data_IF_189457765788
#
_entry.id   IF_189457765788
#
_cell.length_a   1.000
_cell.length_b   1.000
_cell.length_c   1.000
_cell.angle_alpha   90.00
_cell.angle_beta   90.00
_cell.angle_gamma   90.00
#
_symmetry.space_group_name_H-M   'P 1'
#
loop_
_entity.id
_entity.type
_entity.pdbx_description
1 polymer ?
#
# COMPACT_ATOMS: atom_id res chain seq x y z
N UNK A 1 21.31 28.44 7.15
CA UNK A 1 19.96 28.30 6.95
C UNK A 1 20.06 26.75 6.92
N UNK A 2 19.19 26.30 7.93
CA UNK A 2 19.15 24.90 7.82
C UNK A 2 17.65 24.58 6.81
N UNK A 3 18.17 23.57 6.18
CA UNK A 3 17.22 22.95 5.17
C UNK A 3 16.58 21.54 5.98
N UNK A 4 15.21 21.91 6.51
CA UNK A 4 14.82 20.51 6.93
C UNK A 4 14.55 19.59 6.07
N UNK A 5 14.72 18.86 6.06
CA UNK A 5 14.12 17.47 5.22
C UNK A 5 13.45 16.62 6.26
N UNK A 6 12.13 16.09 6.31
CA UNK A 6 11.66 14.72 6.78
C UNK A 6 11.46 13.80 5.95
N UNK A 7 11.84 12.39 6.51
CA UNK A 7 11.96 11.30 5.66
C UNK A 7 11.43 10.11 5.90
N UNK A 8 10.25 9.53 5.40
CA UNK A 8 9.15 8.88 5.90
C UNK A 8 9.47 7.47 5.01
N UNK A 9 9.10 6.38 5.55
CA UNK A 9 8.78 4.79 5.16
C UNK A 9 7.98 4.25 4.95
N UNK A 10 6.68 4.19 4.08
CA UNK A 10 5.64 4.10 4.33
C UNK A 10 5.80 2.60 3.32
N UNK A 11 5.45 1.46 3.76
CA UNK A 11 5.19 -0.03 3.61
C UNK A 11 3.42 -0.31 3.39
N UNK A 12 3.10 -0.66 1.88
CA UNK A 12 1.87 -1.17 1.95
C UNK A 12 2.04 -2.84 1.53
N UNK A 13 1.19 -3.45 2.11
CA UNK A 13 1.04 -5.25 1.48
C UNK A 13 -0.11 -4.99 0.65
N UNK A 14 0.30 -6.22 -0.04
CA UNK A 14 -0.79 -6.39 -0.88
C UNK A 14 -2.16 -7.63 -0.20
N UNK A 15 -2.28 -7.17 1.06
CA UNK A 15 -3.41 -8.00 1.84
C UNK A 15 -4.65 -7.44 1.05
N UNK A 16 -4.67 -7.12 -0.28
CA UNK A 16 -6.91 -6.96 -0.67
C UNK A 16 -7.57 -7.91 -0.88
N UNK A 17 -7.34 -8.34 0.47
CA UNK A 17 -8.66 -9.63 0.91
C UNK A 17 -10.16 -8.68 1.20
N UNK A 18 -10.72 -8.76 0.05
CA UNK A 18 -12.18 -8.30 0.26
C UNK A 18 -12.99 -8.94 1.52
N UNK A 19 -12.75 -8.02 2.95
CA UNK A 19 -13.47 -8.45 3.58
C UNK A 19 -15.50 -9.18 3.46
N UNK A 20 -15.94 -8.44 3.26
CA UNK A 20 -17.29 -8.29 2.90
C UNK A 20 -17.58 -8.21 1.38
N UNK A 21 -18.77 -8.99 1.02
CA UNK A 21 -18.90 -8.75 -0.29
C UNK A 21 -20.66 -9.28 -0.38
N UNK A 22 -21.46 -8.83 -1.83
CA UNK A 22 -22.67 -9.48 -1.99
C UNK A 22 -22.76 -10.48 -2.40
N UNK A 23 -23.63 -11.49 -2.33
CA UNK A 23 -24.05 -12.90 -2.58
C UNK A 23 -25.59 -13.05 -2.78
N UNK A 24 -26.21 -13.48 -3.80
CA UNK A 24 -27.39 -14.11 -3.94
C UNK A 24 -28.32 -14.45 -2.46
N UNK A 25 -29.20 -14.64 -2.08
CA UNK A 25 -30.21 -14.81 -0.76
C UNK A 25 -29.54 -16.24 -1.05
N UNK A 26 -29.09 -16.61 0.14
CA UNK A 26 -29.16 -18.33 0.57
C UNK A 26 -27.92 -19.01 0.03
N UNK A 27 -26.98 -18.10 -0.67
CA UNK A 27 -25.31 -18.60 -1.23
C UNK A 27 -24.20 -17.81 -0.13
N UNK A 28 -23.37 -18.61 -0.13
CA UNK A 28 -22.02 -18.09 0.42
C UNK A 28 -21.34 -17.33 -0.64
N UNK A 29 -20.75 -16.11 -0.21
CA UNK A 29 -20.07 -15.08 -1.11
C UNK A 29 -18.78 -15.72 -0.91
N UNK A 30 -18.26 -16.09 -2.11
CA UNK A 30 -17.56 -16.52 -2.48
C UNK A 30 -15.96 -15.63 -3.01
N UNK A 31 -14.95 -14.81 -2.41
CA UNK A 31 -14.43 -14.29 -3.70
C UNK A 31 -13.17 -15.10 -3.44
N UNK A 32 -12.25 -15.14 -4.33
CA UNK A 32 -10.83 -15.46 -4.76
C UNK A 32 -9.73 -13.71 -3.60
N UNK A 33 -9.19 -14.40 -2.95
CA UNK A 33 -8.26 -13.67 -2.74
C UNK A 33 -7.23 -13.78 -3.39
N UNK A 34 -6.44 -12.55 -4.53
CA UNK A 34 -5.69 -12.64 -4.98
C UNK A 34 -4.34 -13.04 -4.58
N UNK A 35 -4.30 -14.82 -3.73
CA UNK A 35 -3.18 -15.30 -3.47
C UNK A 35 -1.86 -16.12 -4.89
N UNK A 36 -1.66 -14.97 -5.41
CA UNK A 36 -0.78 -14.89 -6.88
C UNK A 36 0.73 -14.31 -6.46
N UNK A 37 1.06 -13.92 -5.47
CA UNK A 37 2.77 -13.77 -4.49
C UNK A 37 2.57 -12.47 -3.92
N UNK A 38 2.25 -12.39 -2.27
CA UNK A 38 2.50 -11.14 -1.12
C UNK A 38 3.88 -11.10 -1.45
N UNK A 39 3.10 -9.69 -2.11
CA UNK A 39 4.33 -8.65 -2.86
C UNK A 39 4.13 -7.02 -1.64
N UNK A 40 5.33 -6.97 -1.09
CA UNK A 40 4.80 -5.49 -0.08
C UNK A 40 6.05 -4.51 -1.15
N UNK A 41 4.81 -3.44 -1.28
CA UNK A 41 5.51 -2.28 -2.22
C UNK A 41 5.81 -1.13 -0.70
N UNK A 42 7.50 -1.36 -0.89
CA UNK A 42 8.01 -0.05 0.46
C UNK A 42 8.13 1.27 -0.69
N UNK A 43 7.78 2.52 -0.01
CA UNK A 43 8.29 3.64 -0.49
C UNK A 43 8.54 4.90 0.66
N UNK A 44 9.77 4.95 0.23
CA UNK A 44 10.69 5.80 1.11
C UNK A 44 10.37 7.06 -0.11
N UNK A 45 10.06 8.19 0.93
CA UNK A 45 10.18 9.61 0.26
C UNK A 45 10.71 10.92 1.31
N UNK A 46 11.42 11.82 0.93
CA UNK A 46 11.56 12.77 1.60
C UNK A 46 10.55 13.94 1.68
N UNK A 47 9.87 14.39 2.22
CA UNK A 47 9.04 15.54 2.49
C UNK A 47 9.76 16.95 2.94
N UNK A 48 9.32 17.86 1.91
CA UNK A 48 10.12 19.32 2.52
C UNK A 48 9.10 20.04 2.84
N UNK A 49 9.40 21.07 3.10
CA UNK A 49 8.23 22.60 3.63
C UNK A 49 7.88 22.57 1.94
N UNK A 50 8.23 22.28 1.28
CA UNK A 50 7.70 23.27 -0.48
C UNK A 50 7.57 22.14 -1.63
N UNK A 51 7.73 20.38 -0.77
CA UNK A 51 6.75 19.26 -1.51
C UNK A 51 7.47 17.88 -1.26
N UNK A 52 7.39 16.93 -1.76
CA UNK A 52 7.44 15.06 -1.75
C UNK A 52 9.65 15.22 -2.55
N UNK A 53 9.91 14.92 -2.51
CA UNK A 53 11.50 15.02 -3.05
C UNK A 53 11.64 13.41 -3.30
N UNK A 54 12.25 12.85 -4.42
CA UNK A 54 12.70 11.64 -4.61
C UNK A 54 12.35 10.60 -3.81
N UNK A 55 11.06 9.79 -4.66
CA UNK A 55 9.99 8.95 -4.36
C UNK A 55 10.99 7.33 -4.33
N UNK A 56 11.55 6.61 -3.65
CA UNK A 56 11.77 5.30 -4.39
C UNK A 56 10.59 4.17 -3.58
N UNK A 57 10.55 3.82 -4.92
CA UNK A 57 9.44 2.88 -4.67
C UNK A 57 10.11 0.99 -5.00
N UNK A 58 10.30 0.18 -4.07
CA UNK A 58 10.84 -1.30 -4.13
C UNK A 58 9.57 -2.10 -4.07
N UNK A 59 9.61 -3.13 -4.76
CA UNK A 59 8.31 -4.12 -4.71
C UNK A 59 9.37 -5.62 -4.27
N UNK A 60 9.24 -6.10 -2.95
CA UNK A 60 9.59 -7.56 -2.65
C UNK A 60 8.36 -8.55 -2.76
#
# INVERSE_FOLDING_TARGET
>A
MARLIFIDETSTNTKLTKRTGWAPKGERFRTHAPFGKWQTQTFIAGLRCHGLVAPSSTRR
#
